data_IF_114886343056
#
_entry.id   IF_114886343056
#
_cell.length_a   1.000
_cell.length_b   1.000
_cell.length_c   1.000
_cell.angle_alpha   90.00
_cell.angle_beta   90.00
_cell.angle_gamma   90.00
#
_symmetry.space_group_name_H-M   'P 1'
#
loop_
_entity.id
_entity.type
_entity.pdbx_description
1 polymer ?
#
# COMPACT_ATOMS: atom_id res chain seq x y z
N UNK A 1 -4.51 15.86 -13.92
CA UNK A 1 -3.27 15.28 -13.65
C UNK A 1 -2.78 16.15 -12.53
N UNK A 2 -3.51 15.95 -10.92
CA UNK A 2 -2.92 17.16 -9.90
C UNK A 2 -1.59 16.71 -9.66
N UNK A 3 -0.70 17.51 -10.26
CA UNK A 3 0.61 17.61 -9.53
C UNK A 3 0.53 18.52 -8.46
N UNK A 4 0.82 18.14 -7.15
CA UNK A 4 0.54 19.29 -5.77
C UNK A 4 1.83 18.74 -5.41
N UNK A 5 2.60 20.30 -5.23
CA UNK A 5 3.78 20.41 -3.77
C UNK A 5 3.26 20.95 -3.04
N UNK A 6 3.61 20.00 -1.90
CA UNK A 6 2.70 20.72 -0.32
C UNK A 6 3.43 21.83 0.48
N UNK A 7 2.99 22.99 0.88
CA UNK A 7 3.72 23.33 1.84
C UNK A 7 3.36 22.95 2.93
N UNK A 8 3.71 22.47 4.15
CA UNK A 8 3.55 22.20 5.07
C UNK A 8 2.94 23.58 6.42
N UNK A 9 1.95 23.90 6.05
CA UNK A 9 1.66 25.12 7.68
C UNK A 9 1.67 24.76 9.06
N UNK A 10 2.93 24.95 9.60
CA UNK A 10 3.39 24.05 10.96
C UNK A 10 2.35 24.66 12.17
N UNK A 11 1.49 25.65 11.86
CA UNK A 11 1.06 25.96 12.67
C UNK A 11 -0.50 25.43 12.89
N UNK A 12 -1.34 25.29 11.90
CA UNK A 12 -2.40 24.81 11.51
C UNK A 12 -1.92 22.86 11.10
N UNK A 13 -1.05 22.68 11.02
CA UNK A 13 -0.99 21.45 10.76
C UNK A 13 -1.79 20.74 9.74
N UNK A 14 -1.60 21.71 8.49
CA UNK A 14 -2.73 21.47 7.55
C UNK A 14 -1.85 21.25 6.08
N UNK A 15 -1.91 20.92 5.08
CA UNK A 15 -1.73 21.04 3.83
C UNK A 15 -2.09 22.23 2.97
N UNK A 16 -1.38 23.14 2.43
CA UNK A 16 -2.07 24.25 1.50
C UNK A 16 -1.54 23.52 0.57
N UNK A 17 -1.88 23.60 -0.72
CA UNK A 17 -1.91 23.14 -2.23
C UNK A 17 -0.88 24.12 -2.33
N UNK A 18 0.27 24.08 -2.60
CA UNK A 18 1.28 25.00 -3.12
C UNK A 18 1.40 24.52 -4.05
N UNK A 19 0.75 25.24 -5.54
CA UNK A 19 1.35 25.26 -7.32
C UNK A 19 2.17 26.17 -6.18
N UNK A 20 3.92 25.64 -6.39
CA UNK A 20 5.07 26.56 -6.45
C UNK A 20 4.64 27.40 -7.74
N UNK A 21 5.02 28.83 -7.37
CA UNK A 21 4.39 29.74 -8.66
C UNK A 21 5.71 29.69 -9.83
N UNK A 22 6.93 28.13 -9.66
CA UNK A 22 7.62 28.08 -10.09
C UNK A 22 7.67 26.84 -10.77
N UNK A 23 7.00 25.42 -10.54
CA UNK A 23 6.70 24.22 -10.55
C UNK A 23 6.13 24.28 -12.33
N UNK A 24 6.26 24.46 -13.22
CA UNK A 24 5.74 24.85 -14.35
C UNK A 24 5.83 23.21 -15.35
N UNK A 25 4.73 22.14 -15.31
CA UNK A 25 4.92 20.93 -15.65
C UNK A 25 4.41 20.67 -17.09
N UNK A 26 5.38 20.35 -17.84
CA UNK A 26 5.31 20.12 -19.64
C UNK A 26 5.27 18.57 -19.66
N UNK A 27 3.90 17.78 -20.14
CA UNK A 27 4.09 16.21 -20.47
C UNK A 27 4.45 16.00 -21.50
N UNK A 28 5.72 15.53 -22.00
CA UNK A 28 6.20 14.94 -23.33
C UNK A 28 4.82 14.15 -23.85
N UNK A 29 4.42 12.91 -23.32
CA UNK A 29 3.48 12.44 -23.74
C UNK A 29 1.97 12.49 -23.60
N UNK A 30 1.59 13.85 -23.89
CA UNK A 30 0.10 14.38 -24.22
C UNK A 30 0.94 14.68 -25.44
N UNK A 31 -0.33 15.04 -26.33
CA UNK A 31 -0.45 15.38 -27.71
C UNK A 31 -0.37 17.00 -27.97
N UNK A 32 -0.62 17.39 -26.33
CA UNK A 32 -0.17 18.98 -26.86
C UNK A 32 0.66 19.81 -25.71
N UNK A 33 1.54 20.30 -25.86
CA UNK A 33 2.74 21.02 -25.14
C UNK A 33 2.07 22.41 -24.91
N UNK A 34 1.40 22.61 -23.99
CA UNK A 34 0.82 24.18 -24.09
C UNK A 34 1.81 24.88 -23.11
N UNK A 35 3.13 25.39 -24.04
CA UNK A 35 4.48 26.18 -23.58
C UNK A 35 3.74 27.43 -22.80
N UNK A 36 3.68 27.78 -21.64
CA UNK A 36 3.59 29.28 -20.83
C UNK A 36 4.75 29.92 -20.87
N UNK A 37 4.61 30.90 -21.65
CA UNK A 37 6.03 32.15 -21.55
C UNK A 37 6.04 32.13 -20.30
N UNK A 38 7.62 32.15 -19.96
CA UNK A 38 8.07 31.28 -18.64
C UNK A 38 8.79 32.79 -17.99
N UNK A 39 9.43 33.50 -19.25
CA UNK A 39 10.22 34.23 -19.17
C UNK A 39 11.53 33.58 -19.56
N UNK A 40 12.99 34.66 -19.54
CA UNK A 40 14.22 34.81 -19.30
C UNK A 40 14.47 33.58 -18.51
N UNK A 41 14.37 33.56 -17.36
CA UNK A 41 14.94 33.70 -15.84
C UNK A 41 14.71 32.44 -15.21
N UNK A 42 13.07 31.85 -15.83
CA UNK A 42 12.74 30.57 -14.65
C UNK A 42 12.98 29.26 -15.59
N UNK A 43 13.68 28.51 -14.63
CA UNK A 43 13.71 27.43 -14.59
C UNK A 43 12.28 26.29 -14.26
N UNK A 44 12.31 24.74 -15.21
CA UNK A 44 10.95 24.10 -15.23
C UNK A 44 11.31 23.09 -15.33
N UNK A 45 10.34 21.85 -15.24
CA UNK A 45 10.45 20.71 -15.65
C UNK A 45 9.75 20.16 -16.35
N UNK A 46 10.71 18.78 -17.61
CA UNK A 46 9.72 18.55 -18.26
C UNK A 46 9.52 16.63 -17.75
N UNK A 47 7.84 16.67 -17.20
CA UNK A 47 7.56 15.65 -17.10
C UNK A 47 7.06 14.26 -18.07
N UNK A 48 8.09 13.31 -17.56
CA UNK A 48 7.36 11.90 -18.63
C UNK A 48 6.39 11.46 -17.64
N UNK A 49 5.11 11.43 -17.84
CA UNK A 49 4.42 10.45 -16.90
C UNK A 49 4.50 9.02 -17.66
N UNK A 50 5.17 8.03 -17.37
CA UNK A 50 5.15 6.71 -17.37
C UNK A 50 4.20 5.99 -16.96
N UNK A 51 3.63 6.39 -16.53
CA UNK A 51 2.68 5.48 -15.38
C UNK A 51 1.37 4.50 -16.66
N UNK A 52 0.94 4.62 -18.22
CA UNK A 52 -0.33 4.51 -18.58
C UNK A 52 1.25 3.10 -19.40
N UNK A 53 2.57 3.10 -19.30
CA UNK A 53 3.05 2.51 -20.10
C UNK A 53 3.59 0.49 -20.04
N UNK A 54 2.14 0.32 -19.96
CA UNK A 54 2.03 -1.21 -19.19
C UNK A 54 2.21 -2.68 -20.41
N UNK A 55 1.96 -1.86 -21.51
CA UNK A 55 2.11 -3.13 -22.46
C UNK A 55 2.19 -2.83 -23.69
N UNK A 56 2.44 -1.65 -24.19
CA UNK A 56 2.77 -1.38 -25.41
C UNK A 56 3.93 -0.73 -25.10
N UNK A 57 4.85 -0.65 -24.36
CA UNK A 57 6.13 0.70 -24.06
C UNK A 57 7.29 -0.50 -23.19
N UNK A 58 7.26 -1.86 -23.99
CA UNK A 58 8.23 -2.48 -23.09
C UNK A 58 9.59 -3.05 -23.63
N UNK A 59 9.59 -3.28 -24.71
CA UNK A 59 10.77 -3.59 -25.78
C UNK A 59 10.82 -3.48 -27.76
N UNK A 60 11.12 -3.18 -28.38
CA UNK A 60 10.96 -3.69 -29.70
C UNK A 60 11.77 -5.14 -30.31
N UNK A 61 11.21 -5.21 -31.09
CA UNK A 61 12.20 -6.50 -31.59
C UNK A 61 13.69 -6.63 -31.34
N UNK A 62 14.51 -5.74 -31.21
CA UNK A 62 15.59 -5.31 -31.00
C UNK A 62 16.38 -5.30 -29.73
N UNK A 63 15.40 -5.45 -29.11
CA UNK A 63 15.84 -5.07 -27.43
C UNK A 63 16.05 -3.85 -27.32
N UNK A 64 15.35 -2.74 -27.94
CA UNK A 64 15.23 -1.84 -26.93
C UNK A 64 13.95 -0.86 -26.54
N UNK A 65 13.99 -0.43 -25.11
CA UNK A 65 13.08 0.42 -24.65
C UNK A 65 12.24 1.36 -25.31
N UNK A 66 11.34 1.08 -25.94
CA UNK A 66 10.54 2.25 -26.62
C UNK A 66 10.65 3.81 -26.41
N UNK A 67 10.36 3.31 -24.99
CA UNK A 67 10.45 4.96 -24.35
C UNK A 67 11.26 5.93 -24.38
N UNK A 68 12.39 5.22 -24.76
CA UNK A 68 13.42 6.02 -25.08
C UNK A 68 13.68 6.14 -26.42
N UNK A 69 13.54 5.23 -27.48
CA UNK A 69 13.25 5.75 -28.91
C UNK A 69 11.96 6.76 -29.10
N UNK A 70 10.86 6.99 -28.44
CA UNK A 70 9.66 8.12 -28.62
C UNK A 70 10.79 9.36 -27.72
N UNK A 71 11.49 9.36 -26.92
CA UNK A 71 11.86 10.16 -26.13
C UNK A 71 12.96 10.94 -27.19
N UNK A 72 13.72 10.17 -28.27
CA UNK A 72 14.65 10.04 -28.57
C UNK A 72 13.73 11.48 -30.27
N UNK A 73 13.09 10.85 -30.65
CA UNK A 73 12.09 11.18 -32.02
C UNK A 73 11.50 12.44 -31.46
N UNK A 74 10.82 12.15 -30.31
CA UNK A 74 9.82 13.70 -30.03
C UNK A 74 10.12 15.06 -29.66
N UNK A 75 12.20 14.73 -29.04
CA UNK A 75 12.70 15.68 -28.91
C UNK A 75 13.59 16.01 -30.18
N UNK A 76 14.33 15.40 -30.95
CA UNK A 76 14.71 16.02 -32.15
C UNK A 76 14.02 15.91 -33.43
N UNK A 77 13.06 15.89 -33.68
CA UNK A 77 12.70 15.28 -34.81
C UNK A 77 11.02 16.20 -34.63
N UNK A 78 10.33 16.51 -33.72
CA UNK A 78 8.72 17.06 -33.40
C UNK A 78 8.98 18.59 -33.13
N UNK A 79 8.66 19.02 -34.43
CA UNK A 79 8.70 20.51 -34.31
C UNK A 79 8.41 21.26 -33.11
N UNK A 80 7.04 20.69 -32.64
CA UNK A 80 6.36 20.55 -31.02
C UNK A 80 7.58 20.81 -29.96
N UNK A 81 8.46 19.75 -29.86
CA UNK A 81 9.33 19.79 -28.98
C UNK A 81 10.52 20.44 -28.95
N UNK A 82 10.60 21.10 -29.92
CA UNK A 82 12.14 21.41 -30.37
C UNK A 82 12.43 22.75 -29.58
N UNK A 83 11.50 23.10 -28.62
CA UNK A 83 11.75 24.30 -28.13
C UNK A 83 12.59 23.91 -26.57
N UNK A 84 11.49 22.66 -26.36
CA UNK A 84 11.63 22.14 -24.77
C UNK A 84 13.41 21.42 -24.86
N UNK A 85 13.86 21.14 -26.28
CA UNK A 85 15.58 20.25 -26.75
C UNK A 85 16.07 21.43 -26.68
N UNK A 86 15.65 22.67 -27.07
CA UNK A 86 16.85 23.59 -26.93
C UNK A 86 17.02 23.88 -25.57
N UNK A 87 15.89 24.25 -24.72
CA UNK A 87 15.32 24.88 -23.36
C UNK A 87 16.49 23.51 -22.19
N UNK A 88 16.90 22.24 -22.34
CA UNK A 88 17.23 21.14 -22.21
C UNK A 88 18.95 21.52 -22.31
N UNK A 89 19.27 21.80 -23.73
CA UNK A 89 20.62 21.71 -24.30
C UNK A 89 21.20 23.18 -23.50
N UNK A 90 20.30 24.38 -23.03
CA UNK A 90 20.60 25.67 -22.89
C UNK A 90 20.40 25.18 -20.59
N UNK A 91 20.50 23.99 -20.71
CA UNK A 91 19.66 23.94 -19.32
C UNK A 91 19.10 24.87 -18.61
N UNK A 92 17.87 25.37 -19.10
CA UNK A 92 16.70 25.70 -18.46
C UNK A 92 15.80 25.01 -18.00
N UNK A 93 16.07 23.66 -18.55
CA UNK A 93 14.93 22.36 -17.81
C UNK A 93 15.53 21.30 -17.74
N UNK A 94 15.07 20.70 -17.10
CA UNK A 94 15.41 19.02 -16.39
C UNK A 94 14.19 18.09 -16.73
N UNK A 95 14.20 16.56 -16.99
CA UNK A 95 12.85 16.20 -17.27
C UNK A 95 13.20 15.39 -16.01
N UNK A 96 11.92 14.97 -15.41
CA UNK A 96 11.49 14.07 -14.56
C UNK A 96 10.97 12.79 -14.83
N UNK A 97 11.34 11.71 -14.99
CA UNK A 97 10.21 10.74 -15.57
C UNK A 97 9.92 10.07 -14.40
N UNK A 98 8.22 10.10 -14.22
CA UNK A 98 7.45 9.57 -13.15
C UNK A 98 6.59 8.67 -13.67
N UNK A 99 6.79 7.53 -12.53
CA UNK A 99 6.80 6.33 -12.87
C UNK A 99 5.49 5.86 -11.88
N UNK A 100 4.02 5.41 -11.76
CA UNK A 100 3.28 4.62 -11.05
C UNK A 100 3.92 2.84 -10.03
N UNK A 101 4.25 2.61 -10.63
CA UNK A 101 4.79 1.71 -10.34
C UNK A 101 6.76 0.87 -10.62
N UNK A 102 7.12 0.31 -9.87
CA UNK A 102 8.50 -0.05 -11.04
C UNK A 102 8.98 -0.62 -11.61
N UNK A 103 7.66 -1.40 -12.36
CA UNK A 103 7.80 -3.00 -13.17
C UNK A 103 8.73 -2.52 -14.28
N UNK A 104 9.03 -1.18 -14.41
CA UNK A 104 9.46 -1.17 -15.62
C UNK A 104 11.51 -0.65 -15.20
N UNK A 105 11.75 0.22 -14.14
CA UNK A 105 13.38 0.71 -13.85
C UNK A 105 13.82 -0.54 -13.43
N UNK A 106 13.56 -1.42 -13.22
CA UNK A 106 14.08 -3.10 -12.24
C UNK A 106 14.74 -4.26 -13.28
N UNK A 107 14.97 -3.62 -14.62
CA UNK A 107 15.74 -4.60 -15.69
C UNK A 107 16.70 -3.74 -15.56
N UNK A 108 17.76 -4.89 -15.72
CA UNK A 108 19.30 -4.45 -15.62
C UNK A 108 20.19 -3.32 -16.67
N UNK A 109 19.16 -3.34 -17.96
CA UNK A 109 19.51 -2.59 -18.89
C UNK A 109 19.15 -1.00 -18.97
N UNK A 110 17.86 -1.23 -18.56
CA UNK A 110 17.29 0.46 -18.23
C UNK A 110 17.96 1.49 -18.28
N UNK A 111 18.76 1.50 -17.45
CA UNK A 111 19.50 2.69 -17.26
C UNK A 111 20.65 2.83 -18.60
N UNK A 112 21.02 2.07 -18.71
CA UNK A 112 21.86 1.97 -20.07
C UNK A 112 21.30 2.23 -21.44
N UNK A 113 20.30 1.51 -21.03
CA UNK A 113 19.62 2.33 -22.59
C UNK A 113 19.70 3.58 -22.37
N UNK A 114 19.17 4.24 -21.34
CA UNK A 114 18.54 5.92 -21.08
C UNK A 114 19.84 6.35 -21.42
N UNK A 115 21.30 5.77 -20.74
CA UNK A 115 22.94 6.63 -21.22
C UNK A 115 22.98 6.59 -22.65
N UNK A 116 22.61 5.69 -23.27
CA UNK A 116 22.81 5.76 -24.59
C UNK A 116 21.80 6.66 -25.64
N UNK A 117 20.60 6.65 -24.88
CA UNK A 117 19.80 7.82 -25.32
C UNK A 117 20.19 9.15 -25.10
N UNK A 118 20.66 9.23 -23.99
CA UNK A 118 21.17 10.89 -23.56
C UNK A 118 22.74 11.23 -24.19
N UNK A 119 23.22 10.41 -24.57
CA UNK A 119 24.17 10.76 -25.27
C UNK A 119 24.48 11.03 -26.76
N UNK A 120 22.98 10.60 -27.18
CA UNK A 120 22.61 10.79 -28.69
C UNK A 120 21.87 12.00 -28.69
N UNK A 121 21.63 12.32 -27.73
CA UNK A 121 20.79 13.49 -27.61
C UNK A 121 21.83 14.67 -26.82
N UNK A 122 22.86 14.60 -26.37
CA UNK A 122 23.56 15.52 -25.67
C UNK A 122 23.43 16.18 -24.61
N UNK A 123 22.54 15.00 -24.01
CA UNK A 123 22.10 15.58 -22.53
C UNK A 123 22.82 14.90 -21.53
N UNK A 124 22.94 15.70 -20.24
CA UNK A 124 23.68 15.58 -18.96
C UNK A 124 22.51 15.02 -18.32
N UNK A 125 22.92 13.47 -17.80
CA UNK A 125 22.55 12.78 -16.66
C UNK A 125 22.18 13.64 -15.90
N UNK A 126 22.68 14.32 -14.84
CA UNK A 126 22.05 15.53 -14.19
C UNK A 126 20.99 15.81 -14.18
N UNK A 127 20.26 15.99 -15.30
CA UNK A 127 19.34 17.00 -15.66
C UNK A 127 18.01 15.74 -15.90
N UNK A 128 18.39 14.31 -15.56
CA UNK A 128 17.30 13.43 -15.15
C UNK A 128 17.22 12.96 -14.07
N UNK A 129 15.59 13.09 -13.65
CA UNK A 129 15.33 12.89 -12.14
C UNK A 129 13.71 11.89 -12.48
N UNK A 130 14.03 10.76 -11.56
CA UNK A 130 13.04 9.89 -11.10
C UNK A 130 12.36 10.19 -10.06
N UNK A 131 10.88 9.91 -10.47
CA UNK A 131 9.87 9.61 -9.41
C UNK A 131 9.36 8.48 -9.07
N UNK A 132 9.44 7.79 -8.20
CA UNK A 132 8.70 6.30 -8.35
C UNK A 132 7.78 6.29 -7.27
N UNK A 133 6.49 5.90 -7.27
CA UNK A 133 5.22 5.36 -6.58
C UNK A 133 5.88 4.31 -6.31
N UNK A 134 6.20 4.00 -4.87
CA UNK A 134 6.41 2.39 -4.47
C UNK A 134 5.80 1.75 -3.54
N UNK A 135 4.88 0.82 -4.20
CA UNK A 135 4.03 -0.36 -2.69
C UNK A 135 5.32 -1.25 -2.25
N UNK A 136 6.46 -1.25 -2.25
CA UNK A 136 7.03 -2.38 -2.12
C UNK A 136 8.47 -1.40 -1.07
N UNK A 137 9.27 -1.78 -0.03
CA UNK A 137 9.35 -1.23 0.78
C UNK A 137 10.90 -2.04 0.43
N UNK A 138 12.19 -1.54 -0.75
CA UNK A 138 12.82 -2.27 -0.85
C UNK A 138 14.43 -1.30 -1.23
N UNK A 139 14.45 0.33 -1.39
CA UNK A 139 14.72 1.27 -1.31
C UNK A 139 15.79 1.27 -2.28
N UNK A 140 15.32 1.30 -3.62
CA UNK A 140 16.25 1.03 -4.99
C UNK A 140 17.33 2.24 -5.01
N UNK A 141 18.14 1.79 -5.06
CA UNK A 141 19.21 2.86 -4.92
C UNK A 141 20.41 2.88 -6.67
N UNK A 142 20.36 4.41 -7.11
CA UNK A 142 21.34 4.37 -8.44
C UNK A 142 22.29 5.23 -8.05
N UNK A 143 23.65 5.26 -8.35
CA UNK A 143 24.82 5.85 -7.68
C UNK A 143 25.25 7.50 -8.72
N UNK A 144 24.13 6.83 -9.83
CA UNK A 144 24.30 7.83 -11.44
C UNK A 144 23.02 8.47 -11.74
N UNK A 145 21.73 8.37 -10.73
CA UNK A 145 20.69 8.89 -11.15
C UNK A 145 19.76 9.24 -9.63
N UNK A 146 19.21 10.49 -10.27
CA UNK A 146 18.60 11.05 -8.60
C UNK A 146 16.69 10.16 -8.19
N UNK A 147 16.63 9.48 -7.74
CA UNK A 147 15.66 8.81 -7.79
C UNK A 147 14.92 9.04 -6.68
N UNK A 148 13.90 9.44 -6.64
CA UNK A 148 12.74 9.33 -5.23
C UNK A 148 11.85 8.69 -5.40
N UNK A 149 11.94 7.85 -4.28
CA UNK A 149 10.53 6.25 -3.91
C UNK A 149 9.51 7.27 -3.64
N UNK A 150 8.60 7.76 -3.52
CA UNK A 150 7.03 8.07 -2.63
C UNK A 150 6.63 6.61 -2.93
N UNK A 151 6.36 6.68 -1.16
CA UNK A 151 5.80 5.31 -0.72
C UNK A 151 4.21 5.49 -1.37
N UNK A 152 3.89 4.14 -1.53
CA UNK A 152 2.20 4.52 -2.03
C UNK A 152 1.19 5.02 -1.28
N UNK A 153 1.42 4.44 -0.24
CA UNK A 153 0.38 4.64 1.12
C UNK A 153 0.53 6.00 1.50
N UNK A 154 2.04 6.88 1.38
CA UNK A 154 1.59 8.63 1.02
C UNK A 154 0.79 9.26 -0.06
N UNK A 155 0.88 8.04 -1.11
CA UNK A 155 0.57 8.70 -2.75
C UNK A 155 -0.98 8.66 -2.03
N UNK A 156 -1.60 7.06 -1.43
CA UNK A 156 -3.04 7.05 -1.17
C UNK A 156 -3.72 7.99 0.04
N UNK A 157 -2.82 7.93 0.94
CA UNK A 157 -3.02 9.10 2.19
C UNK A 157 -3.14 10.76 1.26
N UNK A 158 -2.53 11.21 0.12
CA UNK A 158 -2.77 12.56 -0.55
C UNK A 158 -4.40 12.14 -0.97
N UNK A 159 -5.01 10.85 -1.49
CA UNK A 159 -6.29 10.93 -1.84
C UNK A 159 -7.27 11.11 -0.23
N UNK A 160 -6.80 11.14 0.73
CA UNK A 160 -7.00 11.20 1.91
C UNK A 160 -7.42 12.96 2.13
N UNK A 161 -6.27 13.16 1.57
CA UNK A 161 -5.79 14.63 2.09
C UNK A 161 -5.84 14.74 3.65
N UNK A 162 -4.39 15.51 3.88
CA UNK A 162 -3.41 15.48 5.06
C UNK A 162 -4.83 16.17 6.31
N UNK A 163 -5.69 16.98 6.04
CA UNK A 163 -6.39 17.57 6.80
C UNK A 163 -7.45 16.44 7.14
N UNK A 164 -7.92 15.45 6.33
CA UNK A 164 -8.43 14.33 6.60
C UNK A 164 -7.94 13.36 7.43
N UNK A 165 -6.83 13.27 7.30
CA UNK A 165 -5.72 12.19 8.17
C UNK A 165 -5.70 12.59 9.82
N UNK A 166 -5.33 13.87 9.77
CA UNK A 166 -5.56 14.53 10.74
C UNK A 166 -6.65 14.74 11.93
N UNK A 167 -7.93 15.15 10.89
CA UNK A 167 -9.06 14.74 11.77
C UNK A 167 -9.43 13.55 12.26
N UNK A 168 -8.95 12.54 11.54
CA UNK A 168 -9.10 11.01 12.07
C UNK A 168 -8.50 10.50 12.91
N UNK A 169 -6.94 11.00 12.88
CA UNK A 169 -6.12 11.06 14.06
C UNK A 169 -6.85 11.83 15.18
N UNK A 170 -7.13 12.67 15.60
CA UNK A 170 -7.67 13.48 16.40
C UNK A 170 -9.25 12.46 17.28
N UNK A 171 -9.86 12.49 15.62
CA UNK A 171 -10.70 11.55 16.17
C UNK A 171 -10.44 10.10 16.98
N UNK A 172 -9.76 9.84 16.23
CA UNK A 172 -9.48 8.31 16.97
C UNK A 172 -8.54 8.62 18.69
N UNK A 173 -7.89 9.43 18.28
CA UNK A 173 -7.28 9.98 19.98
C UNK A 173 -8.25 10.16 20.73
N UNK A 174 -9.41 11.50 20.50
CA UNK A 174 -10.82 11.45 21.41
C UNK A 174 -11.69 10.04 21.62
N UNK A 175 -11.74 9.27 20.56
CA UNK A 175 -12.29 7.73 20.86
C UNK A 175 -11.69 7.37 21.63
N UNK A 176 -10.37 6.96 21.90
CA UNK A 176 -9.67 6.20 22.30
C UNK A 176 -9.67 6.58 24.03
N UNK A 177 -9.13 8.08 24.31
CA UNK A 177 -9.78 8.31 25.74
C UNK A 177 -10.92 7.95 26.30
N UNK A 178 -12.30 8.56 25.16
CA UNK A 178 -13.50 7.92 25.75
C UNK A 178 -14.06 6.60 26.19
N UNK A 179 -13.54 5.68 25.57
CA UNK A 179 -13.62 4.30 25.09
C UNK A 179 -12.51 3.52 26.17
N UNK A 180 -12.07 4.24 27.39
CA UNK A 180 -11.87 4.11 28.65
C UNK A 180 -13.02 3.59 29.98
N UNK A 181 -13.95 4.51 29.59
CA UNK A 181 -15.02 4.06 30.11
C UNK A 181 -15.90 3.31 29.54
N UNK A 182 -16.24 1.89 28.53
CA UNK A 182 -17.01 1.44 28.02
C UNK A 182 -15.79 0.09 27.76
N UNK A 183 -16.77 -0.81 27.38
CA UNK A 183 -16.12 -2.02 27.12
C UNK A 183 -17.06 -2.23 25.91
N UNK A 184 -15.73 -2.75 24.47
CA UNK A 184 -16.45 -3.29 22.95
C UNK A 184 -17.15 -4.33 23.37
N UNK A 185 -17.62 -4.50 22.04
CA UNK A 185 -18.60 -5.58 21.99
C UNK A 185 -17.93 -6.78 21.28
N UNK A 186 -16.72 -6.79 20.36
CA UNK A 186 -16.43 -7.98 20.19
C UNK A 186 -14.43 -7.96 20.33
N UNK A 187 -13.77 -9.05 20.67
CA UNK A 187 -12.97 -8.94 20.47
C UNK A 187 -11.76 -8.96 19.33
N UNK A 188 -12.36 -8.84 18.11
CA UNK A 188 -12.02 -8.70 16.65
C UNK A 188 -12.61 -8.35 15.14
N UNK A 189 -11.74 -7.87 14.57
CA UNK A 189 -12.90 -7.73 13.15
C UNK A 189 -11.86 -8.49 12.10
N UNK A 190 -12.38 -8.91 10.91
CA UNK A 190 -11.45 -9.58 10.34
C UNK A 190 -12.43 -9.53 8.89
N UNK A 191 -12.43 -8.45 7.78
CA UNK A 191 -13.27 -8.16 6.97
C UNK A 191 -12.36 -8.61 5.40
N UNK A 192 -12.89 -9.51 4.48
CA UNK A 192 -12.60 -10.33 3.60
C UNK A 192 -13.62 -9.60 2.52
N UNK A 193 -12.84 -9.32 0.91
CA UNK A 193 -13.73 -9.48 -0.10
C UNK A 193 -13.41 -10.15 -1.21
N UNK A 194 -12.28 -10.35 -1.33
CA UNK A 194 -11.40 -11.04 -2.76
C UNK A 194 -11.50 -12.61 -2.09
N UNK A 195 -11.37 -13.87 -3.24
CA UNK A 195 -11.27 -14.94 -2.65
C UNK A 195 -9.98 -14.99 -3.14
N UNK A 196 -8.90 -15.53 -1.78
CA UNK A 196 -7.75 -15.79 -1.68
C UNK A 196 -7.55 -17.32 -0.59
N UNK A 197 -6.56 -17.94 -0.83
CA UNK A 197 -6.80 -19.08 0.00
C UNK A 197 -6.62 -19.08 1.31
N UNK A 198 -5.72 -17.72 1.59
CA UNK A 198 -5.36 -17.47 2.87
C UNK A 198 -6.44 -16.72 3.71
N UNK A 199 -7.80 -16.31 3.17
CA UNK A 199 -8.68 -16.21 3.48
C UNK A 199 -9.76 -16.83 3.67
N UNK A 200 -9.97 -17.58 2.89
CA UNK A 200 -10.64 -19.60 3.33
C UNK A 200 -10.19 -19.97 4.69
N UNK A 201 -8.58 -19.55 4.74
CA UNK A 201 -8.16 -20.49 5.68
C UNK A 201 -8.34 -19.86 7.11
N UNK A 202 -8.19 -18.23 7.22
CA UNK A 202 -8.82 -18.25 8.53
C UNK A 202 -10.00 -17.68 8.54
N UNK A 203 -10.85 -17.93 8.05
CA UNK A 203 -12.34 -17.83 7.98
C UNK A 203 -12.70 -19.08 8.65
N UNK A 204 -12.56 -19.96 7.90
CA UNK A 204 -12.65 -21.68 8.51
C UNK A 204 -11.88 -21.53 9.69
N UNK A 205 -10.89 -20.90 10.11
CA UNK A 205 -10.21 -21.15 11.35
C UNK A 205 -11.38 -20.20 12.46
N UNK A 206 -12.06 -19.30 12.04
CA UNK A 206 -13.10 -18.70 13.18
C UNK A 206 -14.49 -20.05 12.73
N UNK A 207 -14.66 -20.40 11.89
CA UNK A 207 -16.04 -21.34 11.74
C UNK A 207 -15.24 -22.95 12.73
N UNK A 208 -14.58 -23.61 12.80
CA UNK A 208 -14.12 -24.61 13.45
C UNK A 208 -13.70 -24.36 14.90
N UNK A 209 -13.49 -23.27 15.40
CA UNK A 209 -13.39 -23.03 16.74
C UNK A 209 -14.37 -21.95 17.11
N UNK A 210 -15.45 -21.86 16.89
CA UNK A 210 -16.98 -21.02 17.47
C UNK A 210 -16.97 -20.10 17.68
N UNK A 211 -15.62 -18.84 16.40
CA UNK A 211 -15.26 -17.61 17.04
C UNK A 211 -15.80 -16.65 16.22
N UNK A 212 -17.23 -16.60 15.58
CA UNK A 212 -17.88 -15.82 14.75
C UNK A 212 -18.64 -15.15 15.34
N UNK A 213 -19.03 -15.30 16.60
CA UNK A 213 -20.09 -14.40 17.80
C UNK A 213 -18.93 -13.62 18.32
N UNK A 214 -17.67 -14.00 18.22
CA UNK A 214 -16.79 -13.35 19.29
C UNK A 214 -15.80 -11.79 18.56
N UNK A 215 -16.24 -11.81 16.87
CA UNK A 215 -15.58 -11.24 15.88
C UNK A 215 -16.73 -9.86 14.79
N UNK A 216 -16.45 -9.27 14.33
CA UNK A 216 -17.21 -8.91 13.88
C UNK A 216 -16.12 -9.55 12.04
N UNK A 217 -16.82 -10.43 11.38
CA UNK A 217 -16.28 -11.17 10.50
C UNK A 217 -16.56 -11.36 9.25
N UNK A 218 -16.17 -10.74 7.96
CA UNK A 218 -16.85 -10.99 6.57
C UNK A 218 -16.15 -12.10 5.67
N UNK A 219 -16.58 -12.69 4.71
CA UNK A 219 -16.17 -13.38 3.74
C UNK A 219 -17.02 -13.42 2.49
N UNK A 220 -17.11 -12.52 1.36
CA UNK A 220 -18.08 -12.80 0.82
C UNK A 220 -17.52 -13.57 -0.34
N UNK A 221 -16.82 -14.33 -0.32
CA UNK A 221 -17.08 -15.45 -1.72
C UNK A 221 -18.54 -15.91 -2.05
N UNK A 222 -18.41 -16.52 -3.71
CA UNK A 222 -19.92 -16.78 -3.85
C UNK A 222 -20.91 -15.76 -3.27
N UNK A 223 -20.61 -14.48 -3.30
CA UNK A 223 -21.86 -13.46 -3.68
C UNK A 223 -21.88 -13.26 -5.39
N UNK A 224 -22.63 -11.75 -5.58
CA UNK A 224 -23.20 -11.78 -7.08
C UNK A 224 -21.77 -11.00 -8.05
N UNK A 225 -20.94 -11.04 -7.19
CA UNK A 225 -19.36 -10.40 -7.81
C UNK A 225 -19.07 -11.50 -8.60
N UNK A 226 -18.77 -11.86 -10.41
CA UNK A 226 -18.07 -12.47 -10.90
C UNK A 226 -16.40 -12.82 -10.68
N UNK A 227 -16.04 -12.14 -9.81
CA UNK A 227 -14.66 -12.37 -9.05
C UNK A 227 -14.69 -13.15 -8.26
N UNK A 228 -15.55 -13.20 -7.42
CA UNK A 228 -15.79 -13.74 -6.49
C UNK A 228 -16.67 -15.03 -5.93
N UNK A 229 -16.65 -15.64 -7.45
CA UNK A 229 -17.31 -17.22 -7.95
C UNK A 229 -16.47 -18.02 -7.99
N UNK A 230 -16.79 -18.99 -6.74
CA UNK A 230 -15.57 -19.92 -5.73
C UNK A 230 -16.31 -21.45 -5.80
N UNK A 231 -16.10 -22.13 -6.89
CA UNK A 231 -16.41 -23.53 -6.97
C UNK A 231 -15.73 -24.19 -5.57
N UNK A 232 -16.52 -25.62 -5.32
CA UNK A 232 -16.73 -26.48 -3.87
C UNK A 232 -14.92 -26.82 -4.52
N UNK A 233 -14.87 -27.71 -5.14
CA UNK A 233 -13.52 -28.29 -5.37
C UNK A 233 -12.39 -27.06 -5.54
N UNK A 234 -11.98 -26.17 -5.81
CA UNK A 234 -11.01 -24.90 -5.79
C UNK A 234 -10.66 -24.22 -4.41
N UNK A 235 -11.87 -24.56 -3.70
CA UNK A 235 -12.11 -23.89 -2.33
C UNK A 235 -11.45 -25.06 -1.49
N UNK A 236 -11.85 -25.90 -1.87
CA UNK A 236 -10.80 -27.25 -0.87
C UNK A 236 -9.47 -27.47 -1.91
N UNK A 237 -9.51 -26.95 -2.42
CA UNK A 237 -7.68 -26.76 -2.65
C UNK A 237 -7.02 -25.92 -2.09
N UNK A 238 -7.59 -24.75 -1.86
CA UNK A 238 -6.73 -23.38 -1.06
C UNK A 238 -6.94 -24.18 0.11
N UNK A 239 -7.70 -24.29 0.55
CA UNK A 239 -7.67 -25.16 2.25
C UNK A 239 -6.91 -26.21 2.13
N UNK A 240 -6.60 -26.73 1.57
CA UNK A 240 -5.35 -27.94 1.43
C UNK A 240 -3.92 -26.95 1.06
N UNK A 241 -3.71 -25.81 0.59
CA UNK A 241 -2.75 -25.62 0.43
C UNK A 241 -1.86 -24.63 1.66
N UNK A 242 -3.76 -24.14 2.37
CA UNK A 242 -3.18 -23.21 3.66
C UNK A 242 -2.39 -24.30 4.72
N UNK A 243 -3.40 -26.03 4.77
CA UNK A 243 -2.68 -26.42 5.47
C UNK A 243 -1.78 -27.41 5.34
N UNK A 244 -0.97 -27.46 4.44
CA UNK A 244 0.14 -28.49 3.32
C UNK A 244 -0.22 -29.82 3.34
N UNK A 245 0.53 -30.66 2.43
CA UNK A 245 0.23 -31.37 1.56
C UNK A 245 -0.25 -32.97 2.79
N UNK A 246 0.82 -32.71 3.98
CA UNK A 246 0.98 -33.88 5.17
C UNK A 246 0.13 -33.45 6.14
N UNK A 247 -0.68 -32.79 6.03
CA UNK A 247 -1.47 -32.13 7.42
C UNK A 247 -2.42 -33.84 7.71
N UNK A 248 -2.66 -33.50 9.13
CA UNK A 248 -3.67 -34.69 9.74
C UNK A 248 -5.15 -34.02 9.11
N UNK A 249 -5.21 -32.74 8.76
CA UNK A 249 -6.26 -32.54 7.84
C UNK A 249 -6.42 -32.77 6.43
N UNK A 250 -5.62 -33.94 5.92
CA UNK A 250 -5.96 -35.07 4.77
C UNK A 250 -7.70 -35.86 5.09
N UNK A 251 -8.21 -35.64 4.06
CA UNK A 251 -9.58 -35.27 4.28
C UNK A 251 -10.43 -36.64 4.38
N UNK A 252 -11.13 -37.00 5.28
CA UNK A 252 -12.08 -38.07 5.40
C UNK A 252 -13.65 -37.71 5.00
N UNK A 253 -14.36 -38.14 4.47
CA UNK A 253 -15.65 -38.24 4.22
C UNK A 253 -16.52 -36.84 5.75
N UNK A 254 -16.03 -37.22 6.52
CA UNK A 254 -16.71 -36.65 7.94
C UNK A 254 -15.87 -34.82 7.64
N UNK A 255 -14.44 -34.39 7.95
CA UNK A 255 -14.28 -33.31 7.27
C UNK A 255 -14.41 -32.68 6.02
N UNK A 256 -14.52 -33.48 4.99
CA UNK A 256 -15.03 -32.91 3.95
C UNK A 256 -16.91 -32.44 4.41
N UNK A 257 -17.65 -32.88 5.01
CA UNK A 257 -19.04 -32.28 5.53
C UNK A 257 -18.84 -30.92 6.07
N UNK A 258 -17.81 -31.24 7.29
CA UNK A 258 -17.55 -29.83 8.00
C UNK A 258 -16.88 -28.65 6.92
N UNK A 259 -16.56 -28.78 5.89
CA UNK A 259 -15.55 -27.61 4.74
C UNK A 259 -16.92 -27.63 3.69
N UNK A 260 -18.06 -28.58 3.83
CA UNK A 260 -18.91 -28.28 3.10
C UNK A 260 -20.14 -28.10 3.69
N UNK A 261 -20.62 -27.69 4.98
CA UNK A 261 -21.12 -26.57 5.85
C UNK A 261 -20.67 -25.48 5.76
N UNK A 262 -19.46 -25.71 5.83
CA UNK A 262 -18.87 -24.11 5.85
C UNK A 262 -18.67 -23.41 4.73
N UNK A 263 -18.66 -24.18 3.53
CA UNK A 263 -18.75 -23.86 1.96
C UNK A 263 -20.15 -22.90 1.60
N UNK A 264 -21.34 -24.22 2.17
CA UNK A 264 -22.68 -23.71 2.28
C UNK A 264 -23.03 -22.29 2.95
N UNK A 265 -22.33 -21.31 3.86
CA UNK A 265 -22.58 -20.52 4.68
C UNK A 265 -21.88 -19.51 3.92
N UNK A 266 -21.71 -19.58 2.91
CA UNK A 266 -21.08 -18.54 1.91
C UNK A 266 -21.99 -18.15 1.26
N UNK A 267 -22.07 -16.52 0.78
CA UNK A 267 -21.36 -15.32 1.51
C UNK A 267 -21.27 -15.19 3.21
N UNK A 268 -19.96 -14.84 4.15
CA UNK A 268 -20.23 -14.18 4.88
C UNK A 268 -20.06 -12.83 5.21
N UNK A 269 -21.48 -12.23 5.41
CA UNK A 269 -21.41 -10.73 5.51
C UNK A 269 -21.63 -10.39 6.88
N UNK A 270 -20.56 -9.08 7.74
CA UNK A 270 -20.90 -8.74 8.55
C UNK A 270 -22.10 -7.92 8.86
N UNK A 271 -22.62 -8.56 10.36
CA UNK A 271 -23.81 -8.09 10.49
C UNK A 271 -23.96 -6.40 10.47
N UNK A 272 -24.63 -6.13 9.42
CA UNK A 272 -25.39 -4.48 9.18
C UNK A 272 -26.76 -4.66 9.75
N UNK A 273 -27.15 -3.52 10.65
CA UNK A 273 -28.63 -3.16 11.06
C UNK A 273 -29.45 -2.84 9.90
N UNK A 274 -28.89 -3.36 8.48
CA UNK A 274 -29.74 -2.30 7.74
C UNK A 274 -29.71 -3.67 6.15
N UNK A 275 -30.86 -3.87 5.16
CA UNK A 275 -30.66 -4.47 4.25
C UNK A 275 -29.91 -3.60 2.93
N UNK A 276 -28.35 -2.54 3.74
CA UNK A 276 -28.16 -2.43 2.38
C UNK A 276 -26.44 -2.96 2.30
N UNK A 277 -26.27 -3.54 1.11
CA UNK A 277 -25.15 -3.61 0.78
C UNK A 277 -23.55 -3.04 0.21
N UNK A 278 -22.77 -2.85 0.93
CA UNK A 278 -22.08 -1.84 0.81
C UNK A 278 -21.07 -2.21 -0.65
N UNK A 279 -21.49 -1.39 -1.92
CA UNK A 279 -21.89 -1.94 -2.94
C UNK A 279 -19.88 -1.16 -3.19
N UNK A 280 -19.15 -0.16 -2.03
CA UNK A 280 -17.50 0.40 -2.72
C UNK A 280 -16.65 -0.33 -2.14
N UNK A 281 -15.20 0.08 -2.53
CA UNK A 281 -14.59 -0.78 -2.06
C UNK A 281 -13.89 0.11 -1.38
N UNK A 282 -14.51 1.55 -1.24
CA UNK A 282 -14.04 2.76 -0.10
C UNK A 282 -15.15 2.99 0.73
N UNK A 283 -15.35 2.19 1.52
CA UNK A 283 -16.49 2.00 2.33
C UNK A 283 -16.01 2.58 3.47
N UNK A 284 -15.03 4.13 3.44
CA UNK A 284 -14.34 4.87 4.57
C UNK A 284 -15.39 5.29 5.35
N UNK A 285 -16.81 5.03 6.17
CA UNK A 285 -17.19 5.02 7.42
C UNK A 285 -18.00 3.84 7.62
N UNK A 286 -18.29 3.35 6.80
CA UNK A 286 -19.13 1.50 7.81
C UNK A 286 -18.11 1.12 8.22
N UNK A 287 -16.80 0.39 8.05
CA UNK A 287 -16.14 -0.31 8.79
C UNK A 287 -15.90 0.66 9.77
N UNK A 288 -15.56 2.06 10.25
CA UNK A 288 -15.15 2.57 11.18
C UNK A 288 -15.67 2.04 12.58
N UNK A 289 -17.45 2.15 12.27
CA UNK A 289 -18.17 1.87 13.76
C UNK A 289 -17.98 0.42 14.48
N UNK A 290 -17.69 -1.07 13.21
CA UNK A 290 -17.00 -2.05 13.63
C UNK A 290 -15.79 -1.96 14.32
N UNK A 291 -14.73 -1.30 13.67
CA UNK A 291 -13.58 -0.78 14.31
C UNK A 291 -13.48 -0.48 15.28
N UNK A 292 -14.05 0.61 15.41
CA UNK A 292 -13.93 1.29 17.02
C UNK A 292 -14.95 0.54 18.23
N UNK A 293 -15.22 -0.60 18.24
CA UNK A 293 -16.02 -1.66 18.90
C UNK A 293 -15.42 -2.59 18.61
N UNK A 294 -14.25 -2.91 18.20
CA UNK A 294 -13.34 -4.12 18.53
C UNK A 294 -11.97 -3.81 19.09
N UNK A 295 -11.45 -5.21 19.50
CA UNK A 295 -10.45 -4.64 20.66
C UNK A 295 -8.85 -4.70 19.59
N UNK A 296 -8.55 -5.83 18.64
CA UNK A 296 -7.62 -6.17 17.55
C UNK A 296 -8.36 -6.37 16.31
N UNK A 297 -7.15 -5.96 14.96
CA UNK A 297 -7.39 -6.42 13.45
C UNK A 297 -6.59 -7.53 13.08
N UNK A 298 -7.53 -8.64 12.65
CA UNK A 298 -6.87 -9.84 12.26
C UNK A 298 -6.72 -9.25 10.28
N UNK A 299 -5.91 -8.73 10.33
CA UNK A 299 -5.34 -8.47 8.59
C UNK A 299 -5.18 -9.49 7.26
N UNK A 300 -5.80 -9.74 6.55
CA UNK A 300 -5.25 -10.46 5.44
C UNK A 300 -4.68 -9.43 4.52
N UNK A 301 -3.53 -9.51 3.90
CA UNK A 301 -3.36 -8.83 2.97
C UNK A 301 -3.21 -8.91 1.78
N UNK A 302 -3.08 -8.16 0.48
CA UNK A 302 -3.20 -8.60 -0.76
C UNK A 302 -2.98 -9.59 -1.09
N UNK A 303 -1.44 -10.07 -1.11
CA UNK A 303 -0.37 -10.70 -1.01
C UNK A 303 -0.25 -11.34 0.03
N UNK A 304 -0.05 -12.84 -0.09
CA UNK A 304 0.88 -13.63 1.29
C UNK A 304 1.77 -14.53 0.38
N UNK A 305 2.95 -14.22 0.23
CA UNK A 305 4.04 -14.92 -0.36
C UNK A 305 4.49 -16.36 0.09
N UNK A 306 4.54 -17.36 -1.09
CA UNK A 306 4.88 -18.49 -0.88
C UNK A 306 6.41 -18.69 -0.73
N UNK A 307 6.90 -17.57 -1.34
CA UNK A 307 8.89 -17.62 -1.18
C UNK A 307 9.15 -16.89 -0.33
N UNK A 308 10.64 -17.04 0.23
CA UNK A 308 11.36 -16.37 0.91
C UNK A 308 11.83 -15.33 0.50
N UNK A 309 11.68 -14.05 1.63
CA UNK A 309 11.78 -13.13 1.19
C UNK A 309 12.75 -12.47 1.42
N UNK A 310 13.76 -12.30 1.18
CA UNK A 310 15.28 -12.33 1.36
C UNK A 310 15.53 -10.98 1.56
N UNK A 311 15.15 -9.89 0.72
CA UNK A 311 15.18 -8.30 1.01
C UNK A 311 14.80 -8.15 1.53
N UNK A 312 13.28 -8.11 2.38
CA UNK A 312 12.28 -7.77 3.18
C UNK A 312 11.35 -7.18 2.24
N UNK A 313 11.21 -6.98 0.93
CA UNK A 313 10.43 -6.24 0.01
C UNK A 313 9.12 -6.45 0.37
N UNK A 314 8.21 -6.05 0.52
CA UNK A 314 6.65 -5.80 1.16
C UNK A 314 5.60 -5.25 0.95
N UNK A 315 4.73 -5.60 0.51
CA UNK A 315 3.48 -5.07 0.04
C UNK A 315 2.01 -4.24 1.09
N UNK A 316 2.64 -3.00 1.50
CA UNK A 316 1.75 -2.94 2.46
C UNK A 316 0.63 -1.82 2.11
N UNK A 317 -0.57 -2.44 2.12
CA UNK A 317 -1.64 -1.36 1.68
C UNK A 317 -2.57 -0.53 2.83
N UNK A 318 -3.52 -0.06 2.67
CA UNK A 318 -4.57 0.55 3.33
C UNK A 318 -5.27 -0.64 4.66
N UNK A 319 -5.18 -1.75 4.46
CA UNK A 319 -5.28 -2.54 5.46
C UNK A 319 -4.64 -2.60 6.59
N UNK A 320 -3.29 -2.19 6.60
CA UNK A 320 -2.14 -2.18 7.57
C UNK A 320 -2.41 -1.24 8.27
N UNK A 321 -2.45 0.34 7.34
CA UNK A 321 -2.50 1.46 8.15
C UNK A 321 -4.01 1.82 8.75
N UNK A 322 -5.38 1.56 8.09
CA UNK A 322 -6.07 1.64 9.07
C UNK A 322 -6.22 1.51 10.62
N UNK A 323 -5.65 0.51 10.80
CA UNK A 323 -5.60 -0.39 12.37
C UNK A 323 -4.52 0.48 12.99
N UNK A 324 -3.45 1.29 12.51
CA UNK A 324 -2.44 1.77 12.90
C UNK A 324 -3.22 3.35 13.04
N UNK A 325 -4.30 3.75 11.99
CA UNK A 325 -4.76 5.13 13.12
C UNK A 325 -5.37 4.98 13.44
N UNK A 326 -6.52 3.83 13.61
CA UNK A 326 -7.61 3.68 14.67
C UNK A 326 -6.83 3.38 16.17
N UNK A 327 -5.60 2.95 16.28
CA UNK A 327 -5.18 2.75 17.29
C UNK A 327 -5.75 0.84 17.71
N UNK A 328 -5.50 0.04 16.41
CA UNK A 328 -5.88 -1.10 16.77
C UNK A 328 -4.46 -1.79 16.80
N UNK A 329 -4.30 -2.67 18.03
CA UNK A 329 -3.07 -3.99 17.68
C UNK A 329 -3.57 -4.77 16.55
N UNK A 330 -3.17 -5.50 15.90
CA UNK A 330 -3.08 -6.59 14.46
C UNK A 330 -2.42 -8.08 14.82
N UNK A 331 -3.22 -8.80 13.78
CA UNK A 331 -2.49 -10.05 13.60
C UNK A 331 -2.02 -9.64 12.26
N UNK A 332 -1.30 -10.21 11.50
CA UNK A 332 -1.04 -10.05 10.00
C UNK A 332 -0.79 -11.03 9.51
N UNK A 333 -2.31 -11.50 8.24
CA UNK A 333 -1.55 -12.53 7.50
C UNK A 333 -1.28 -11.58 6.27
N UNK A 334 -0.07 -11.87 5.34
CA UNK A 334 0.31 -11.32 4.55
C UNK A 334 1.74 -12.04 3.94
N UNK A 335 2.94 -10.89 3.27
CA UNK A 335 4.30 -11.83 3.24
C UNK A 335 4.91 -11.76 4.24
N UNK A 336 6.16 -12.48 4.48
CA UNK A 336 7.36 -12.63 5.59
C UNK A 336 7.68 -11.44 5.32
N UNK A 337 8.27 -11.04 6.76
CA UNK A 337 9.31 -9.85 6.58
C UNK A 337 8.39 -8.41 7.15
N UNK A 338 7.26 -8.89 6.63
CA UNK A 338 6.16 -7.53 7.04
C UNK A 338 6.26 -6.59 8.17
N UNK A 339 6.29 -7.32 9.47
CA UNK A 339 6.37 -6.96 10.71
C UNK A 339 7.86 -6.09 10.52
N UNK A 340 8.95 -6.89 10.31
CA UNK A 340 10.32 -5.92 10.37
C UNK A 340 10.00 -5.22 9.21
N UNK A 341 9.46 -4.85 7.84
CA UNK A 341 9.51 -3.75 7.56
C UNK A 341 8.93 -2.32 7.97
N UNK A 342 7.79 -3.11 8.72
CA UNK A 342 6.89 -1.88 10.19
C UNK A 342 8.33 -1.25 10.45
N UNK A 343 8.63 -2.39 11.47
CA UNK A 343 10.09 -1.96 12.16
C UNK A 343 11.24 -1.02 11.96
N UNK A 344 11.08 -1.11 10.72
CA UNK A 344 12.75 -0.26 9.74
C UNK A 344 11.70 1.26 9.19
N UNK A 345 10.51 1.09 9.05
CA UNK A 345 9.84 2.43 9.15
C UNK A 345 10.02 3.41 10.42
N UNK A 346 10.19 2.65 11.59
CA UNK A 346 10.15 3.23 12.47
C UNK A 346 8.55 2.71 13.61
N UNK A 347 7.54 2.02 13.39
CA UNK A 347 7.11 1.52 14.24
C UNK A 347 6.82 0.34 15.09
N UNK A 348 6.12 1.00 16.06
CA UNK A 348 6.45 -0.53 16.98
C UNK A 348 5.76 -1.82 16.47
N UNK A 349 5.73 -3.08 17.48
CA UNK A 349 4.94 -4.10 16.90
C UNK A 349 4.38 -4.86 18.29
N UNK A 350 3.87 -5.76 18.04
CA UNK A 350 2.97 -5.82 19.46
C UNK A 350 3.83 -7.02 20.33
N UNK A 351 4.82 -7.75 20.17
CA UNK A 351 5.86 -8.44 20.85
C UNK A 351 5.58 -7.38 22.14
N UNK A 352 5.95 -8.18 23.13
CA UNK A 352 5.21 -9.70 23.81
C UNK A 352 3.64 -10.04 23.74
N UNK A 353 2.64 -9.28 23.95
CA UNK A 353 1.58 -9.14 23.19
C UNK A 353 1.03 -9.90 22.12
N UNK A 354 1.25 -10.28 21.72
CA UNK A 354 1.45 -10.97 20.47
C UNK A 354 2.69 -11.92 20.07
N UNK A 355 2.65 -13.24 20.04
CA UNK A 355 3.54 -13.89 19.28
C UNK A 355 3.64 -13.46 18.27
N UNK A 356 4.98 -12.41 17.45
CA UNK A 356 5.28 -12.30 16.30
C UNK A 356 5.95 -13.31 15.46
N UNK A 357 6.30 -14.19 15.92
CA UNK A 357 7.29 -15.25 15.27
C UNK A 357 7.13 -15.87 14.09
N UNK A 358 6.01 -15.46 13.53
CA UNK A 358 4.89 -15.59 12.43
C UNK A 358 5.90 -14.92 11.28
N UNK A 359 6.42 -13.52 11.15
CA UNK A 359 6.68 -13.00 10.26
C UNK A 359 7.90 -13.61 9.92
N UNK A 360 8.59 -14.60 9.85
CA UNK A 360 9.90 -15.04 9.56
C UNK A 360 9.25 -16.59 9.10
N UNK A 361 8.67 -16.85 9.23
CA UNK A 361 7.56 -17.97 8.94
C UNK A 361 7.25 -18.15 7.53
N UNK A 362 6.89 -19.37 6.93
CA UNK A 362 5.77 -19.55 5.40
C UNK A 362 5.52 -21.04 6.36
N UNK A 363 4.66 -21.19 4.94
CA UNK A 363 3.67 -22.41 4.91
C UNK A 363 2.64 -22.29 6.11
N UNK A 364 2.43 -23.57 6.57
CA UNK A 364 1.95 -23.78 7.87
C UNK A 364 2.32 -23.83 8.88
N UNK A 365 3.25 -23.49 9.05
CA UNK A 365 3.87 -23.19 10.62
C UNK A 365 3.62 -21.30 11.16
N UNK A 366 3.84 -20.58 9.65
CA UNK A 366 3.27 -19.46 10.27
C UNK A 366 1.57 -19.53 10.41
N UNK A 367 0.78 -20.03 9.89
CA UNK A 367 -0.69 -20.20 9.76
C UNK A 367 -0.56 -20.80 11.62
N UNK A 368 0.13 -22.35 11.77
CA UNK A 368 -0.36 -22.29 13.28
C UNK A 368 0.11 -21.94 14.09
N UNK A 369 1.00 -20.78 13.79
CA UNK A 369 1.31 -19.64 15.26
C UNK A 369 0.29 -18.49 15.22
N UNK A 370 0.29 -18.16 14.30
CA UNK A 370 -1.61 -17.02 14.27
C UNK A 370 -2.57 -17.91 14.55
N UNK A 371 -3.04 -19.36 13.74
CA UNK A 371 -3.87 -19.59 14.72
C UNK A 371 -4.02 -19.67 16.18
N UNK A 372 -2.74 -20.23 16.57
CA UNK A 372 -2.75 -20.25 18.31
C UNK A 372 -3.09 -18.76 18.98
N UNK A 373 -2.87 -17.62 18.12
CA UNK A 373 -3.04 -15.96 18.76
C UNK A 373 -4.15 -16.13 18.67
N UNK A 374 -4.90 -15.93 17.72
CA UNK A 374 -6.33 -16.10 17.11
C UNK A 374 -7.00 -16.89 18.20
N UNK A 375 -6.82 -17.88 18.59
CA UNK A 375 -7.74 -19.10 19.40
C UNK A 375 -7.48 -18.35 21.00
N UNK A 376 -5.89 -17.65 21.16
CA UNK A 376 -6.23 -17.07 22.75
C UNK A 376 -6.52 -15.85 22.64
N UNK A 377 -6.54 -14.82 21.84
CA UNK A 377 -7.22 -13.92 22.10
C UNK A 377 -9.00 -13.54 21.54
N UNK A 378 -9.43 -14.27 21.01
CA UNK A 378 -10.61 -14.28 20.37
C UNK A 378 -11.43 -15.15 21.22
N UNK A 379 -10.99 -16.10 22.42
CA UNK A 379 -11.53 -16.73 23.32
C UNK A 379 -11.48 -15.90 25.03
N UNK A 380 -10.71 -14.72 25.04
CA UNK A 380 -10.66 -13.88 26.39
C UNK A 380 -12.22 -13.34 26.02
N UNK A 381 -12.30 -13.30 27.90
CA UNK A 381 -13.57 -12.77 28.15
C UNK A 381 -13.32 -10.95 27.90
N UNK A 382 -14.08 -10.21 27.59
CA UNK A 382 -14.89 -8.69 27.81
C UNK A 382 -13.83 -7.99 28.74
N UNK A 383 -13.98 -8.43 29.90
CA UNK A 383 -12.78 -7.68 30.86
C UNK A 383 -11.28 -7.95 30.68
N UNK A 384 -10.77 -9.33 29.91
CA UNK A 384 -9.50 -9.94 29.39
C UNK A 384 -8.98 -8.94 28.66
N UNK A 385 -9.49 -9.44 27.46
CA UNK A 385 -9.20 -8.40 26.49
C UNK A 385 -9.42 -6.54 26.68
N UNK A 386 -9.93 -6.31 27.32
CA UNK A 386 -9.95 -4.78 27.68
C UNK A 386 -8.35 -4.62 28.26
N UNK A 387 -8.13 -5.22 29.18
CA UNK A 387 -7.22 -4.85 30.15
C UNK A 387 -6.06 -5.35 29.11
N UNK A 388 -5.88 -6.13 28.17
CA UNK A 388 -4.31 -6.68 27.62
C UNK A 388 -4.61 -5.30 26.19
N UNK A 389 -5.83 -4.78 25.82
CA UNK A 389 -6.02 -3.72 24.98
C UNK A 389 -5.17 -2.57 25.19
N UNK A 390 -5.06 -2.10 26.66
CA UNK A 390 -4.70 -1.16 27.48
C UNK A 390 -3.51 -1.28 28.01
N UNK A 391 -2.68 -2.08 27.95
CA UNK A 391 -0.90 -2.30 28.21
C UNK A 391 -0.64 -1.85 27.08
N UNK A 392 -1.27 -1.95 25.97
CA UNK A 392 -0.44 -1.31 24.89
C UNK A 392 -0.64 0.07 24.25
N UNK A 393 -1.15 0.87 25.20
CA UNK A 393 -2.03 2.09 24.65
C UNK A 393 -0.61 2.81 24.31
N UNK A 394 0.55 3.15 24.97
CA UNK A 394 1.79 3.52 24.60
C UNK A 394 2.04 3.52 22.96
N UNK A 395 2.01 2.24 22.52
CA UNK A 395 2.63 1.46 21.18
C UNK A 395 1.99 1.89 20.45
N UNK A 396 0.73 2.14 20.52
CA UNK A 396 -1.00 1.97 19.96
C UNK A 396 -0.31 4.04 19.53
N UNK A 397 0.08 4.70 20.45
CA UNK A 397 -0.18 5.85 20.57
C UNK A 397 1.05 6.33 19.16
N UNK A 398 2.00 5.34 19.60
CA UNK A 398 3.25 5.59 19.34
C UNK A 398 2.91 5.59 17.91
N UNK A 399 2.49 4.63 17.11
CA UNK A 399 1.87 4.16 15.56
C UNK A 399 1.26 5.31 15.10
N UNK A 400 0.21 5.49 15.66
CA UNK A 400 -0.85 6.85 14.91
C UNK A 400 0.00 7.94 15.06
N UNK A 401 1.09 8.59 15.77
CA UNK A 401 1.88 9.29 15.80
C UNK A 401 3.07 9.29 14.51
N UNK A 402 3.60 8.01 14.36
CA UNK A 402 4.74 7.68 13.50
C UNK A 402 3.95 7.68 11.76
N UNK A 403 2.87 7.22 12.16
CA UNK A 403 2.10 7.20 10.60
C UNK A 403 2.18 8.57 9.97
N UNK A 404 1.42 10.35 10.81
CA UNK A 404 1.42 11.22 10.26
C UNK A 404 3.12 11.80 10.32
N UNK A 405 3.94 11.71 11.18
CA UNK A 405 5.04 11.91 10.69
C UNK A 405 5.70 11.33 9.64
N UNK A 406 5.92 10.15 9.21
CA UNK A 406 6.02 9.45 8.11
C UNK A 406 5.98 10.30 6.85
N UNK A 407 4.34 10.81 6.96
CA UNK A 407 3.65 11.05 5.97
C UNK A 407 4.62 12.51 5.66
N UNK A 408 4.66 13.51 6.94
CA UNK A 408 5.35 14.56 6.73
C UNK A 408 6.66 14.35 6.15
N UNK A 409 7.61 13.50 6.20
CA UNK A 409 8.78 13.41 5.89
C UNK A 409 8.81 12.81 4.22
N UNK A 410 8.14 12.66 3.99
CA UNK A 410 7.60 12.10 2.70
C UNK A 410 7.33 13.50 1.82
N UNK A 411 6.69 14.22 2.42
CA UNK A 411 6.54 15.44 1.68
C UNK A 411 7.76 16.11 1.93
N UNK A 412 8.39 16.28 2.55
CA UNK A 412 9.85 16.85 2.64
C UNK A 412 10.63 16.66 1.87
N UNK A 413 10.82 15.20 1.69
CA UNK A 413 11.84 14.78 0.46
C UNK A 413 10.99 14.95 -0.67
N UNK A 414 9.95 15.19 -0.95
CA UNK A 414 9.67 15.95 -2.69
C UNK A 414 9.54 16.89 -2.81
N UNK A 415 10.04 17.67 -1.84
CA UNK A 415 10.45 19.10 -1.67
C UNK A 415 11.73 19.33 -1.90
N UNK A 416 12.45 18.60 -1.06
CA UNK A 416 14.10 18.48 -1.12
C UNK A 416 14.64 18.22 -2.48
N UNK A 417 13.78 16.90 -2.86
CA UNK A 417 14.27 16.58 -4.44
C UNK A 417 14.38 17.17 -5.38
N UNK A 418 13.22 18.22 -5.25
CA UNK A 418 12.56 18.89 -6.44
C UNK A 418 13.68 20.43 -6.07
N UNK A 419 13.93 20.86 -5.10
CA UNK A 419 15.06 22.34 -5.15
C UNK A 419 16.48 21.52 -5.30
N UNK A 420 16.67 20.35 -5.18
CA UNK A 420 17.75 19.56 -5.46
C UNK A 420 18.50 19.66 -6.92
N UNK A 421 17.06 19.37 -7.75
CA UNK A 421 17.09 19.23 -9.07
C UNK A 421 17.08 20.13 -10.06
N UNK A 422 16.76 21.50 -8.98
CA UNK A 422 16.60 22.41 -9.72
C UNK A 422 17.98 23.78 -9.31
N UNK A 423 18.40 23.07 -8.27
CA UNK A 423 19.83 23.73 -8.20
C UNK A 423 21.08 23.03 -9.22
N UNK A 424 20.68 21.94 -9.70
CA UNK A 424 21.37 21.22 -10.96
C UNK A 424 21.58 22.09 -12.09
N UNK A 425 20.05 22.47 -12.52
CA UNK A 425 20.20 23.06 -13.91
C UNK A 425 20.59 24.55 -13.65
#
# INVERSE_FOLDING_TARGET
MNYVSYKINEDTNSFDYCIDNNIEVFSLMKNTPQRVDLGEDKKYFVVVDCSTAAEDWTYNSNGNILLFDVLERELKNDSKFSLVYKDLLERKCSILFYFRERTFINTDNFFSHLDSTLQKLNLDKNQILFSIIEFYYDGLKNNDYQILQIPYYAFNTCWWNSKRVKRLKDFYSLYSDYSKTFLRQKNFICTNNRIRHFRSWVTYTFFENNLFDKGYVSYLANNDDPENKYNFDDFLLDIKHSHGNNSEHIFSDEKNRKLKEFYDLLPIECDTKKNERVTNHESGMAIQGIMLNSYFNIITEASANYTKNPVGNVFITEKTWKPILARQPFILIGQEKHLYALRKMGFKTFEPFIDESYDEELGTKKYDIIEKEIKRLGNMSRNEIDDWYWEMEEILQHNSNNFLNMFRRSVDNVNNFIEDGWNRI
#
